data_IF_795235895192
#
_entry.id   IF_795235895192
#
_cell.length_a   1.000
_cell.length_b   1.000
_cell.length_c   1.000
_cell.angle_alpha   90.00
_cell.angle_beta   90.00
_cell.angle_gamma   90.00
#
_symmetry.space_group_name_H-M   'P 1'
#
loop_
_entity.id
_entity.type
_entity.pdbx_description
1 polymer ?
#
# COMPACT_ATOMS: atom_id res chain seq x y z
N UNK A 1 53.36 -31.11 0.24
CA UNK A 1 52.17 -30.61 -0.81
C UNK A 1 50.86 -29.87 0.53
N UNK A 2 51.47 -28.55 -0.10
CA UNK A 2 49.91 -27.59 0.79
C UNK A 2 48.13 -28.51 0.73
N UNK A 3 47.62 -28.62 1.52
CA UNK A 3 46.17 -28.97 1.54
C UNK A 3 45.53 -27.47 1.37
N UNK A 4 44.52 -27.11 0.23
CA UNK A 4 43.69 -26.27 0.28
C UNK A 4 43.22 -25.83 1.69
N UNK A 5 43.01 -24.38 1.79
CA UNK A 5 42.47 -24.10 3.22
C UNK A 5 40.55 -24.64 2.62
N UNK A 6 40.18 -25.38 3.26
CA UNK A 6 38.47 -25.36 3.42
C UNK A 6 38.35 -23.52 4.03
N UNK A 7 38.51 -22.68 3.01
CA UNK A 7 37.26 -21.47 3.83
C UNK A 7 35.90 -21.84 4.16
N UNK A 8 35.43 -21.27 6.06
CA UNK A 8 34.23 -21.19 5.90
C UNK A 8 34.02 -20.48 4.91
N UNK A 9 32.75 -20.65 4.58
CA UNK A 9 31.73 -19.85 4.12
C UNK A 9 31.31 -19.04 4.90
N UNK A 10 32.04 -17.63 4.91
CA UNK A 10 31.46 -16.38 5.95
C UNK A 10 30.60 -15.74 5.47
N UNK A 11 29.54 -16.32 4.29
CA UNK A 11 28.39 -15.99 3.68
C UNK A 11 26.97 -16.12 5.01
N UNK A 12 26.83 -16.24 5.82
CA UNK A 12 26.48 -16.77 7.00
C UNK A 12 26.55 -15.90 8.20
N UNK A 13 26.22 -14.75 8.11
CA UNK A 13 25.30 -13.24 9.12
C UNK A 13 24.44 -12.64 8.55
N UNK A 14 23.09 -13.34 8.18
CA UNK A 14 22.67 -13.36 9.39
C UNK A 14 22.60 -11.98 10.72
N UNK A 15 22.40 -11.31 9.67
CA UNK A 15 21.80 -9.73 10.48
C UNK A 15 20.27 -9.45 9.49
N UNK A 16 19.66 -9.95 10.01
CA UNK A 16 18.70 -9.93 10.98
C UNK A 16 18.46 -8.97 12.25
N UNK A 17 18.44 -7.43 11.67
CA UNK A 17 18.51 -6.54 11.94
C UNK A 17 17.16 -5.99 10.76
N UNK A 18 16.02 -6.40 11.09
CA UNK A 18 15.20 -5.00 11.37
C UNK A 18 14.68 -4.30 10.20
N UNK A 19 14.53 -4.88 8.97
CA UNK A 19 14.14 -3.94 7.92
C UNK A 19 12.50 -3.94 8.29
N UNK A 20 11.18 -3.23 8.32
CA UNK A 20 9.60 -3.70 8.38
C UNK A 20 9.55 -4.20 6.83
N UNK A 21 9.27 -5.72 7.42
CA UNK A 21 8.69 -6.98 6.23
C UNK A 21 7.76 -6.47 6.06
N UNK A 22 7.41 -5.20 5.36
CA UNK A 22 6.25 -5.50 4.57
C UNK A 22 6.03 -6.58 3.62
N UNK A 23 5.00 -7.43 3.52
CA UNK A 23 4.69 -8.34 2.72
C UNK A 23 4.89 -7.86 1.60
N UNK A 24 5.14 -8.42 -0.06
CA UNK A 24 4.81 -8.26 -0.93
C UNK A 24 3.77 -7.39 -1.91
N UNK A 25 2.78 -8.14 -1.40
CA UNK A 25 1.11 -8.31 -1.27
C UNK A 25 1.02 -6.28 -0.58
N UNK A 26 1.32 -6.30 0.63
CA UNK A 26 0.95 -4.91 1.28
C UNK A 26 1.58 -4.22 0.44
N UNK A 27 2.99 -4.65 -0.21
CA UNK A 27 4.06 -3.27 -0.94
C UNK A 27 3.07 -3.06 -2.10
N UNK A 28 2.35 -3.91 -2.80
CA UNK A 28 1.60 -3.92 -3.91
C UNK A 28 0.08 -3.00 -3.85
N UNK A 29 -0.34 -2.88 -2.63
CA UNK A 29 -1.76 -2.41 -2.37
C UNK A 29 -1.75 -1.04 -2.33
N UNK A 30 -0.47 -0.34 -1.39
CA UNK A 30 0.03 0.76 -1.29
C UNK A 30 0.18 1.38 -2.74
N UNK A 31 1.20 0.74 -3.65
CA UNK A 31 0.85 1.12 -4.73
C UNK A 31 -0.46 1.34 -5.77
N UNK A 32 -1.00 0.30 -5.88
CA UNK A 32 -2.20 0.30 -6.25
C UNK A 32 -3.13 1.19 -5.69
N UNK A 33 -3.27 1.61 -4.75
CA UNK A 33 -4.06 2.71 -3.62
C UNK A 33 -3.37 3.87 -4.11
N UNK A 34 -1.97 3.95 -4.55
CA UNK A 34 -1.34 5.33 -4.97
C UNK A 34 -2.51 5.96 -6.61
N UNK A 35 -1.41 4.53 -7.13
CA UNK A 35 -2.15 4.79 -8.64
C UNK A 35 -3.48 5.30 -8.37
N UNK A 36 -4.70 4.45 -8.11
CA UNK A 36 -6.24 4.63 -7.77
C UNK A 36 -6.34 6.10 -7.11
N UNK A 37 -5.78 6.81 -6.54
CA UNK A 37 -5.91 7.64 -5.75
C UNK A 37 -5.51 9.02 -6.90
N UNK A 38 -4.35 9.10 -7.57
CA UNK A 38 -3.95 9.98 -9.04
C UNK A 38 -5.55 9.45 -9.91
N UNK A 39 -5.41 8.52 -10.28
CA UNK A 39 -6.54 8.56 -11.45
C UNK A 39 -8.09 8.84 -10.85
N UNK A 40 -8.76 8.50 -9.59
CA UNK A 40 -9.48 9.55 -8.60
C UNK A 40 -9.45 11.05 -9.32
N UNK A 41 -8.30 11.61 -8.94
CA UNK A 41 -7.75 13.06 -9.10
C UNK A 41 -8.33 13.30 -10.40
N UNK A 42 -7.97 12.60 -11.54
CA UNK A 42 -8.23 12.98 -12.78
C UNK A 42 -9.91 13.01 -12.88
N UNK A 43 -10.30 11.57 -12.82
CA UNK A 43 -11.50 11.81 -12.98
C UNK A 43 -13.06 12.63 -12.02
N UNK A 44 -12.14 13.29 -10.71
CA UNK A 44 -12.74 14.19 -9.93
C UNK A 44 -12.51 15.83 -10.75
N UNK A 45 -11.05 16.17 -11.88
CA UNK A 45 -11.56 17.14 -12.87
C UNK A 45 -12.01 16.82 -13.79
N UNK A 46 -12.05 15.74 -14.65
CA UNK A 46 -13.20 15.81 -15.72
C UNK A 46 -14.73 15.28 -15.18
N UNK A 47 -15.30 15.28 -14.06
CA UNK A 47 -17.04 15.49 -13.52
C UNK A 47 -17.46 13.77 -14.11
N UNK A 48 -16.45 12.61 -13.43
CA UNK A 48 -17.19 11.36 -13.70
C UNK A 48 -17.60 10.48 -12.67
N UNK A 49 -18.54 11.29 -12.43
CA UNK A 49 -19.23 11.55 -10.63
C UNK A 49 -19.18 9.64 -10.43
N UNK A 50 -19.77 8.71 -11.37
CA UNK A 50 -19.90 7.54 -10.96
C UNK A 50 -18.65 7.08 -11.10
N UNK A 51 -17.43 7.07 -11.75
CA UNK A 51 -16.32 6.25 -11.96
C UNK A 51 -15.64 6.86 -10.56
N UNK A 52 -15.87 8.19 -10.40
CA UNK A 52 -14.66 8.77 -8.98
C UNK A 52 -15.38 7.60 -7.73
N UNK A 53 -16.96 7.70 -7.77
CA UNK A 53 -17.37 7.20 -6.67
C UNK A 53 -16.83 5.31 -6.57
N UNK A 54 -17.04 4.79 -7.54
CA UNK A 54 -16.37 3.30 -7.38
C UNK A 54 -14.77 2.81 -7.39
N UNK A 55 -14.31 4.40 -7.63
CA UNK A 55 -12.41 4.16 -7.56
C UNK A 55 -12.15 4.10 -6.14
N UNK A 56 -13.20 5.28 -5.14
CA UNK A 56 -13.04 5.67 -4.14
C UNK A 56 -13.46 5.03 -3.10
N UNK A 57 -14.22 4.17 -3.60
CA UNK A 57 -14.53 2.41 -2.82
C UNK A 57 -13.61 1.44 -3.02
N UNK A 58 -13.04 1.32 -3.81
CA UNK A 58 -11.82 0.67 -3.83
C UNK A 58 -10.44 1.20 -3.49
N UNK A 59 -10.05 2.14 -3.13
CA UNK A 59 -8.97 3.26 -2.42
C UNK A 59 -9.37 3.04 -0.90
N UNK A 60 -10.64 3.22 -0.68
CA UNK A 60 -11.34 2.57 0.86
C UNK A 60 -10.79 1.30 0.91
N UNK A 61 -11.13 0.53 0.38
CA UNK A 61 -11.04 -1.40 0.73
C UNK A 61 -9.70 -1.54 0.79
N UNK A 62 -8.18 -0.74 -0.10
CA UNK A 62 -6.85 -1.17 -0.12
C UNK A 62 -6.39 -0.40 1.26
N UNK A 63 -6.89 0.89 1.62
CA UNK A 63 -6.18 1.40 2.62
C UNK A 63 -6.86 1.65 3.75
N UNK A 64 -7.80 1.09 3.70
CA UNK A 64 -8.77 0.71 4.85
C UNK A 64 -9.76 2.17 5.51
N UNK A 65 -9.09 3.35 4.42
CA UNK A 65 -9.96 4.16 5.26
C UNK A 65 -10.68 5.22 3.76
N UNK A 66 -11.55 6.16 3.68
CA UNK A 66 -11.55 6.62 2.56
C UNK A 66 -11.08 7.73 2.23
N UNK A 67 -10.67 8.40 0.70
CA UNK A 67 -9.79 9.32 0.18
C UNK A 67 -10.47 10.66 0.85
N UNK A 68 -9.95 11.75 0.85
CA UNK A 68 -10.42 13.32 1.46
C UNK A 68 -11.51 13.28 0.73
N UNK A 69 -11.86 13.13 -0.73
CA UNK A 69 -13.15 13.54 -1.24
C UNK A 69 -14.50 12.78 -0.31
N UNK A 70 -14.58 11.43 0.26
CA UNK A 70 -14.82 11.08 1.15
C UNK A 70 -15.07 10.61 2.05
N UNK A 71 -13.83 11.45 3.30
CA UNK A 71 -13.28 11.20 4.60
C UNK A 71 -14.45 12.10 5.32
N UNK A 72 -15.39 13.21 4.70
CA UNK A 72 -16.74 13.65 5.15
C UNK A 72 -17.55 12.73 5.24
N UNK A 73 -17.85 11.89 4.60
CA UNK A 73 -18.87 10.23 4.67
C UNK A 73 -18.36 9.94 5.92
N UNK A 74 -17.47 9.39 5.75
CA UNK A 74 -17.32 8.24 6.87
C UNK A 74 -17.13 8.69 8.49
N UNK A 75 -17.32 10.05 8.70
CA UNK A 75 -17.39 10.13 9.94
C UNK A 75 -18.54 10.93 10.07
N UNK A 76 -19.85 11.16 9.69
CA UNK A 76 -21.13 10.83 9.38
C UNK A 76 -21.70 9.75 9.79
N UNK A 77 -21.51 8.59 9.26
CA UNK A 77 -21.60 7.29 9.82
C UNK A 77 -21.37 6.82 11.19
N UNK A 78 -20.46 7.32 11.93
CA UNK A 78 -20.22 7.22 13.28
C UNK A 78 -20.53 7.96 13.95
N UNK A 79 -21.43 8.99 13.73
CA UNK A 79 -22.03 9.96 14.61
C UNK A 79 -23.23 9.97 14.68
N UNK A 80 -23.99 9.13 13.88
CA UNK A 80 -25.56 8.54 14.32
C UNK A 80 -25.77 6.71 14.83
N UNK A 81 -24.78 6.73 16.30
CA UNK A 81 -24.70 5.53 17.14
C UNK A 81 -24.47 6.05 18.39
#
# INVERSE_FOLDING_TARGET
MYEPIRTKSVHSMADEAQYPHRSREEELDIQLAGHLAALLAVTDELGLEQAADAIAEQVSRLRGAPPARHAGLSGADRADL
#
